data_IF_611866288387
#
_entry.id   IF_611866288387
#
_cell.length_a   1.000
_cell.length_b   1.000
_cell.length_c   1.000
_cell.angle_alpha   90.00
_cell.angle_beta   90.00
_cell.angle_gamma   90.00
#
_symmetry.space_group_name_H-M   'P 1'
#
loop_
_entity.id
_entity.type
_entity.pdbx_description
1 polymer ?
#
# COMPACT_ATOMS: atom_id res chain seq x y z
N UNK A 1 9.18 10.09 -35.91
CA UNK A 1 8.51 10.57 -34.10
C UNK A 1 9.50 11.40 -33.33
N UNK A 2 10.66 10.64 -33.61
CA UNK A 2 12.19 10.96 -33.03
C UNK A 2 12.83 12.36 -33.55
N UNK A 3 12.97 12.52 -34.71
CA UNK A 3 12.89 13.68 -34.99
C UNK A 3 12.58 15.10 -34.82
N UNK A 4 11.20 14.67 -34.36
CA UNK A 4 9.95 16.04 -34.33
C UNK A 4 9.92 15.86 -32.76
N UNK A 5 10.31 14.90 -31.77
CA UNK A 5 10.33 15.81 -30.99
C UNK A 5 11.70 15.93 -30.37
N UNK A 6 13.37 16.08 -31.30
CA UNK A 6 14.10 16.59 -30.98
C UNK A 6 13.49 18.07 -31.92
N UNK A 7 12.93 18.50 -32.46
CA UNK A 7 13.04 20.05 -32.75
C UNK A 7 12.13 20.12 -32.28
N UNK A 8 11.07 19.43 -31.38
CA UNK A 8 10.44 20.79 -30.78
C UNK A 8 11.04 21.09 -29.11
N UNK A 9 12.21 20.01 -28.83
CA UNK A 9 13.31 20.85 -27.69
C UNK A 9 13.79 21.68 -27.84
N UNK A 10 14.70 22.17 -29.90
CA UNK A 10 15.29 22.87 -30.09
C UNK A 10 14.29 24.21 -30.15
N UNK A 11 13.17 24.07 -30.50
CA UNK A 11 12.24 25.32 -30.56
C UNK A 11 12.10 26.15 -29.19
N UNK A 12 11.75 25.12 -28.06
CA UNK A 12 11.27 25.68 -26.84
C UNK A 12 12.80 25.88 -26.32
N UNK A 13 13.89 25.80 -26.25
CA UNK A 13 15.27 26.26 -25.76
C UNK A 13 15.69 27.09 -26.04
N UNK A 14 15.17 27.70 -27.64
CA UNK A 14 15.03 28.96 -28.23
C UNK A 14 14.63 30.21 -27.84
N UNK A 15 13.04 30.00 -27.20
CA UNK A 15 11.99 30.90 -27.36
C UNK A 15 11.92 30.77 -26.03
N UNK A 16 11.96 29.88 -24.87
CA UNK A 16 11.67 30.05 -23.29
C UNK A 16 12.07 31.08 -23.09
N UNK A 17 10.84 31.77 -22.39
CA UNK A 17 11.27 33.06 -21.28
C UNK A 17 10.49 32.71 -19.56
N UNK A 18 11.38 30.73 -19.68
CA UNK A 18 10.51 30.78 -18.20
C UNK A 18 11.90 29.87 -17.36
N UNK A 19 11.55 29.78 -16.08
CA UNK A 19 12.64 29.49 -15.79
C UNK A 19 12.37 28.00 -15.04
N UNK A 20 13.20 27.10 -15.21
CA UNK A 20 12.48 26.05 -14.36
C UNK A 20 13.18 25.36 -13.30
N UNK A 21 12.40 25.17 -11.95
CA UNK A 21 13.01 24.97 -10.87
C UNK A 21 12.50 23.75 -10.55
N UNK A 22 13.49 22.90 -9.97
CA UNK A 22 12.92 21.63 -9.27
C UNK A 22 13.20 21.42 -7.95
N UNK A 23 12.28 20.91 -7.11
CA UNK A 23 12.06 21.33 -5.96
C UNK A 23 12.26 19.86 -5.12
N UNK A 24 12.60 19.22 -4.30
CA UNK A 24 12.50 18.21 -3.51
C UNK A 24 11.46 18.14 -2.61
N UNK A 25 10.12 18.07 -2.61
CA UNK A 25 9.49 17.79 -1.15
C UNK A 25 9.13 16.75 -0.44
N UNK A 26 9.39 16.62 0.73
CA UNK A 26 9.20 15.84 1.62
C UNK A 26 7.74 15.42 2.23
N UNK A 27 6.55 14.88 1.20
CA UNK A 27 5.13 14.57 2.11
C UNK A 27 5.30 13.73 3.06
N UNK A 28 4.32 14.13 4.20
CA UNK A 28 3.60 13.41 5.27
C UNK A 28 2.52 12.65 4.24
N UNK A 29 2.20 11.13 4.33
CA UNK A 29 1.06 10.88 3.86
C UNK A 29 0.27 10.30 5.21
N UNK A 30 -0.95 10.95 5.34
CA UNK A 30 -1.54 9.69 6.64
C UNK A 30 -2.23 8.58 6.05
N UNK A 31 -1.92 7.43 7.03
CA UNK A 31 -2.43 6.16 6.85
C UNK A 31 -3.74 6.23 7.23
N UNK A 32 -4.48 7.43 8.34
CA UNK A 32 -5.57 7.41 8.61
C UNK A 32 -5.70 8.98 8.98
N UNK A 33 -6.92 9.62 8.45
CA UNK A 33 -6.97 10.81 8.49
C UNK A 33 -8.67 11.12 9.59
N UNK A 34 -8.25 11.40 10.74
CA UNK A 34 -9.33 10.97 11.95
C UNK A 34 -10.29 12.45 11.75
N UNK A 35 -10.35 13.17 10.85
CA UNK A 35 -11.30 14.21 10.57
C UNK A 35 -12.70 13.63 9.53
N UNK A 36 -11.69 12.49 8.88
CA UNK A 36 -13.23 11.94 7.96
C UNK A 36 -13.87 10.51 9.05
N UNK A 37 -13.76 10.79 10.19
CA UNK A 37 -14.72 9.89 10.75
C UNK A 37 -15.64 10.34 11.92
N UNK A 38 -16.49 9.77 12.51
CA UNK A 38 -17.45 10.67 13.44
C UNK A 38 -16.50 10.02 15.23
N UNK A 39 -16.51 11.27 15.81
CA UNK A 39 -15.80 11.71 17.07
C UNK A 39 -16.58 11.03 18.43
N UNK A 40 -16.75 9.79 18.48
CA UNK A 40 -17.16 9.41 19.79
C UNK A 40 -16.36 9.58 20.90
N UNK A 41 -17.26 9.36 22.27
CA UNK A 41 -16.44 9.10 23.66
C UNK A 41 -17.07 8.21 24.09
N UNK A 42 -15.72 7.32 24.61
CA UNK A 42 -15.91 5.71 25.41
C UNK A 42 -14.89 5.48 26.43
N UNK A 43 -15.35 5.47 27.62
CA UNK A 43 -15.02 5.56 28.67
C UNK A 43 -13.87 6.51 29.31
N UNK A 44 -14.16 7.75 29.02
CA UNK A 44 -13.34 8.90 28.53
C UNK A 44 -12.25 9.08 27.38
N UNK A 45 -12.07 8.27 26.59
CA UNK A 45 -11.24 8.24 25.77
C UNK A 45 -12.16 8.39 24.44
N UNK A 46 -11.49 9.47 23.29
CA UNK A 46 -11.88 9.78 22.16
C UNK A 46 -11.56 8.69 21.61
N UNK A 47 -13.09 7.90 20.55
CA UNK A 47 -12.46 6.99 19.20
C UNK A 47 -12.87 7.69 18.12
N UNK A 48 -13.01 7.09 17.27
CA UNK A 48 -13.14 7.39 15.84
C UNK A 48 -13.65 5.92 14.89
N UNK A 49 -14.61 6.46 14.41
CA UNK A 49 -15.49 5.58 14.15
C UNK A 49 -16.02 5.67 12.78
N UNK A 50 -16.93 4.71 11.72
CA UNK A 50 -17.48 5.00 10.40
C UNK A 50 -18.52 3.70 10.08
N UNK A 51 -19.11 3.57 9.19
CA UNK A 51 -20.26 2.44 9.17
C UNK A 51 -18.68 2.10 7.70
N UNK A 52 -19.22 0.28 8.19
CA UNK A 52 -18.88 -0.57 7.26
C UNK A 52 -19.59 -1.44 6.81
N UNK A 53 -19.87 -1.45 5.63
CA UNK A 53 -20.89 -2.10 4.62
C UNK A 53 -20.49 -3.13 3.78
N UNK A 54 -20.89 -4.54 3.80
CA UNK A 54 -20.11 -5.56 3.35
C UNK A 54 -21.69 -6.39 3.24
N UNK A 55 -21.54 -7.50 2.54
CA UNK A 55 -22.75 -8.49 2.23
C UNK A 55 -22.30 -9.37 3.21
N UNK A 56 -23.09 -10.25 3.52
CA UNK A 56 -22.94 -11.11 4.70
C UNK A 56 -22.44 -12.69 4.52
N UNK A 57 -22.20 -12.89 3.63
CA UNK A 57 -20.83 -14.10 3.04
C UNK A 57 -19.82 -13.53 2.81
N UNK A 58 -18.96 -12.09 2.92
CA UNK A 58 -18.17 -11.30 3.25
C UNK A 58 -17.69 -10.99 4.63
N UNK A 59 -18.47 -11.64 5.61
CA UNK A 59 -18.25 -11.49 6.78
C UNK A 59 -16.91 -12.61 7.27
N UNK A 60 -16.42 -13.41 6.31
CA UNK A 60 -15.30 -14.14 6.50
C UNK A 60 -14.07 -13.36 6.38
N UNK A 61 -13.91 -12.35 5.71
CA UNK A 61 -12.81 -11.59 5.70
C UNK A 61 -12.50 -10.24 6.56
N UNK A 62 -13.56 -10.07 7.43
CA UNK A 62 -12.89 -9.40 8.69
C UNK A 62 -12.02 -10.39 9.38
N UNK A 63 -11.30 -9.26 10.05
CA UNK A 63 -10.35 -9.34 11.28
C UNK A 63 -10.08 -8.59 12.12
N UNK A 64 -10.99 -8.96 13.52
CA UNK A 64 -10.67 -8.58 14.43
C UNK A 64 -9.43 -8.25 15.48
N UNK A 65 -9.31 -7.32 15.44
CA UNK A 65 -8.04 -7.12 17.03
C UNK A 65 -7.67 -7.80 18.23
N UNK A 66 -8.59 -8.70 18.79
CA UNK A 66 -8.70 -8.99 19.75
C UNK A 66 -8.69 -10.56 19.36
N UNK A 67 -9.01 -10.70 17.90
CA UNK A 67 -9.05 -12.19 17.65
C UNK A 67 -7.17 -13.20 17.31
N UNK A 68 -6.21 -11.24 17.57
CA UNK A 68 -4.75 -11.49 17.09
C UNK A 68 -4.01 -11.63 18.40
N UNK A 69 -4.57 -10.40 18.95
CA UNK A 69 -3.95 -9.99 20.54
C UNK A 69 -3.62 -11.37 21.38
N UNK A 70 -2.06 -11.05 21.34
CA UNK A 70 -1.44 -11.83 22.37
C UNK A 70 -1.20 -13.33 21.61
N UNK A 71 -1.70 -13.52 20.54
CA UNK A 71 -1.23 -14.56 18.92
C UNK A 71 0.47 -15.03 18.96
N UNK A 72 0.78 -13.46 18.76
CA UNK A 72 2.16 -13.53 18.09
C UNK A 72 2.74 -12.79 19.42
N UNK A 73 4.23 -12.67 18.96
CA UNK A 73 5.45 -12.02 20.20
C UNK A 73 4.99 -10.27 20.09
N UNK A 74 5.31 -10.65 19.15
CA UNK A 74 5.00 -9.11 18.38
C UNK A 74 3.84 -8.53 18.07
N UNK A 75 2.97 -7.35 18.31
CA UNK A 75 1.77 -6.76 18.25
C UNK A 75 1.81 -5.50 17.22
N UNK A 76 1.56 -6.30 16.00
CA UNK A 76 1.95 -5.23 14.34
C UNK A 76 0.34 -5.04 13.86
N UNK A 77 0.41 -3.88 13.18
CA UNK A 77 -0.77 -3.64 12.62
C UNK A 77 -2.01 -2.99 13.56
N UNK A 78 -3.31 -2.73 12.76
CA UNK A 78 -4.69 -2.53 13.09
C UNK A 78 -4.71 -0.81 13.62
N UNK A 79 -4.16 -0.21 12.49
CA UNK A 79 -4.42 1.52 12.50
C UNK A 79 -5.83 1.45 12.64
N UNK A 80 -6.69 0.69 12.36
CA UNK A 80 -7.92 0.38 12.33
C UNK A 80 -8.55 -0.53 12.37
N UNK A 81 -9.99 -1.15 13.56
CA UNK A 81 -10.38 -1.95 13.40
C UNK A 81 -12.05 -2.10 13.64
N UNK A 82 -12.65 -3.40 13.14
CA UNK A 82 -11.43 -4.52 12.67
C UNK A 82 -11.12 -4.00 11.08
N UNK A 83 -10.16 -4.78 10.34
CA UNK A 83 -9.55 -5.03 9.03
C UNK A 83 -10.58 -5.45 8.05
N UNK A 84 -10.92 -5.21 7.30
CA UNK A 84 -11.96 -5.58 5.82
C UNK A 84 -11.50 -6.21 4.95
N UNK A 85 -10.41 -7.60 4.77
CA UNK A 85 -9.90 -7.71 3.67
C UNK A 85 -10.79 -7.64 2.47
N UNK A 86 -10.41 -7.71 1.08
CA UNK A 86 -11.11 -7.60 -0.15
C UNK A 86 -11.04 -8.89 -0.69
N UNK A 87 -10.18 -10.19 -0.17
CA UNK A 87 -10.13 -11.36 -0.56
C UNK A 87 -9.38 -12.22 0.57
N UNK A 88 -9.62 -13.52 0.45
CA UNK A 88 -8.96 -14.42 1.37
C UNK A 88 -7.60 -14.58 1.00
N UNK A 89 -7.23 -14.72 -0.04
CA UNK A 89 -5.36 -14.08 -0.29
C UNK A 89 -5.03 -13.30 0.18
N UNK A 90 -5.46 -11.82 0.42
CA UNK A 90 -5.18 -11.10 1.73
C UNK A 90 -4.93 -11.14 2.77
N UNK A 91 -6.04 -11.82 3.28
CA UNK A 91 -6.02 -12.28 4.67
C UNK A 91 -5.28 -13.54 5.43
N UNK A 92 -5.28 -14.22 4.61
CA UNK A 92 -3.94 -15.68 4.29
C UNK A 92 -2.27 -14.88 4.51
N UNK A 93 -2.72 -13.75 3.63
CA UNK A 93 -1.38 -13.03 3.37
C UNK A 93 -0.86 -12.73 4.58
N UNK A 94 -1.42 -11.74 5.44
CA UNK A 94 -1.35 -11.16 6.51
C UNK A 94 -1.30 -12.04 7.60
N UNK A 95 -1.69 -13.16 7.80
CA UNK A 95 -1.64 -14.08 8.76
C UNK A 95 -0.12 -14.97 8.42
N UNK A 96 -0.08 -15.05 6.49
CA UNK A 96 1.35 -15.89 6.87
C UNK A 96 2.19 -14.89 7.27
N UNK A 97 2.74 -13.43 6.86
CA UNK A 97 3.66 -11.82 7.34
C UNK A 97 3.53 -12.76 9.13
N UNK A 98 2.81 -12.31 9.52
CA UNK A 98 2.50 -12.01 11.16
C UNK A 98 3.65 -13.89 11.55
N UNK A 99 3.28 -15.10 11.16
CA UNK A 99 3.38 -16.57 11.25
C UNK A 99 5.09 -15.89 10.96
N UNK A 100 6.04 -15.28 9.80
CA UNK A 100 6.67 -16.03 9.64
C UNK A 100 7.95 -14.99 10.32
N UNK A 101 7.16 -13.85 11.05
CA UNK A 101 8.33 -12.36 11.75
C UNK A 101 7.98 -12.63 13.28
N UNK A 102 6.99 -14.08 13.77
CA UNK A 102 6.76 -14.51 15.12
C UNK A 102 7.94 -15.43 15.34
N UNK A 103 8.37 -16.45 14.04
CA UNK A 103 9.59 -17.37 13.75
C UNK A 103 10.80 -16.32 13.72
N UNK A 104 11.00 -15.79 12.74
CA UNK A 104 12.20 -15.36 12.51
C UNK A 104 11.85 -13.52 12.69
N UNK A 105 12.50 -12.74 13.44
CA UNK A 105 11.79 -10.87 13.77
C UNK A 105 12.84 -10.52 12.71
N UNK A 106 12.35 -9.57 11.84
CA UNK A 106 12.85 -9.04 11.28
C UNK A 106 12.94 -7.84 11.77
N UNK A 107 13.80 -6.39 10.76
CA UNK A 107 14.16 -5.01 10.74
C UNK A 107 12.40 -4.20 11.03
N UNK A 108 11.50 -4.62 11.23
CA UNK A 108 9.98 -4.14 11.13
C UNK A 108 9.44 -3.14 11.88
N UNK A 109 8.95 -1.92 11.79
CA UNK A 109 8.83 -1.04 12.59
C UNK A 109 6.65 -1.84 13.07
N UNK A 110 6.48 -1.84 11.54
CA UNK A 110 4.82 -2.07 11.80
C UNK A 110 4.45 -2.37 10.60
N UNK A 111 3.25 -3.42 10.11
CA UNK A 111 2.69 -3.71 9.02
C UNK A 111 0.59 -3.56 9.15
N UNK A 112 0.76 -2.53 7.98
CA UNK A 112 -0.48 -2.02 7.78
C UNK A 112 -1.55 -2.76 6.57
N UNK A 113 -2.95 -3.12 6.63
CA UNK A 113 -3.73 -3.28 5.28
C UNK A 113 -4.12 -2.11 5.11
N UNK A 114 -4.02 -1.74 4.45
CA UNK A 114 -4.71 -0.41 3.30
C UNK A 114 -5.32 0.15 2.81
N UNK A 115 -5.51 -1.70 1.59
CA UNK A 115 -6.30 -2.19 0.47
C UNK A 115 -8.68 -1.73 0.91
N UNK A 116 -8.63 -1.84 2.14
CA UNK A 116 -9.95 -1.70 2.38
C UNK A 116 -10.44 -0.09 2.65
N UNK A 117 -9.29 0.30 2.35
CA UNK A 117 -10.00 2.02 2.89
C UNK A 117 -9.30 2.87 1.67
N UNK A 118 -10.56 3.18 0.98
CA UNK A 118 -10.39 3.84 -0.57
C UNK A 118 -10.73 5.23 -0.43
N UNK A 119 -11.11 5.55 0.99
CA UNK A 119 -12.08 7.39 0.53
C UNK A 119 -10.99 8.22 1.17
N UNK A 120 -11.02 9.39 0.16
CA UNK A 120 -9.51 10.33 0.46
C UNK A 120 -9.77 11.34 1.42
N UNK A 121 -11.32 11.38 2.16
CA UNK A 121 -11.79 11.93 3.22
C UNK A 121 -10.95 11.17 4.65
N UNK A 122 -10.62 9.84 4.66
CA UNK A 122 -10.13 8.89 5.78
C UNK A 122 -8.81 8.71 5.70
N UNK A 123 -8.43 8.79 4.27
CA UNK A 123 -7.06 8.43 4.41
C UNK A 123 -6.06 9.04 3.23
N UNK A 124 -4.94 9.50 3.43
CA UNK A 124 -4.12 10.31 2.43
C UNK A 124 -3.31 9.63 1.14
N UNK A 125 -2.95 8.14 2.00
CA UNK A 125 -2.26 7.01 1.53
C UNK A 125 -2.74 6.38 -0.18
N UNK A 126 -3.41 6.72 -0.96
CA UNK A 126 -3.74 6.94 -2.24
C UNK A 126 -2.91 6.79 -3.42
N UNK A 127 -2.91 6.49 -4.30
CA UNK A 127 -2.01 6.90 -5.31
C UNK A 127 -3.23 7.20 -6.59
N UNK A 128 -2.77 8.04 -7.71
CA UNK A 128 -3.53 8.31 -8.65
C UNK A 128 -2.51 7.49 -9.90
N UNK A 129 -3.42 6.73 -10.66
CA UNK A 129 -3.21 6.59 -11.91
C UNK A 129 -4.10 6.98 -13.02
N UNK A 130 -3.39 7.14 -14.78
CA UNK A 130 -4.23 7.48 -15.42
C UNK A 130 -5.02 6.22 -16.58
N UNK A 131 -6.10 6.05 -16.23
CA UNK A 131 -7.03 4.34 -16.91
C UNK A 131 -6.92 4.32 -17.92
N UNK A 132 -6.85 3.47 -18.59
CA UNK A 132 -7.37 2.84 -20.36
C UNK A 132 -8.75 3.90 -21.03
N UNK A 133 -9.50 4.29 -19.91
CA UNK A 133 -10.33 5.56 -20.03
C UNK A 133 -9.84 6.73 -20.25
N UNK A 134 -8.82 7.04 -20.39
CA UNK A 134 -8.01 8.47 -19.99
C UNK A 134 -8.23 8.92 -18.73
N UNK A 135 -9.10 8.58 -17.62
CA UNK A 135 -9.57 8.81 -16.55
C UNK A 135 -8.76 8.95 -15.35
N UNK A 136 -8.35 9.59 -14.17
CA UNK A 136 -7.63 9.62 -13.41
C UNK A 136 -8.47 8.35 -12.16
N UNK A 137 -7.54 7.53 -11.54
CA UNK A 137 -8.45 6.99 -10.83
C UNK A 137 -7.32 6.89 -9.36
N UNK A 138 -8.06 6.71 -8.28
CA UNK A 138 -7.56 6.50 -6.98
C UNK A 138 -7.18 5.10 -7.02
N UNK A 139 -6.00 4.76 -6.40
CA UNK A 139 -5.60 3.57 -5.64
C UNK A 139 -4.76 3.29 -4.96
N UNK A 140 -5.67 2.40 -3.80
CA UNK A 140 -4.98 2.16 -2.36
C UNK A 140 -4.48 0.76 -2.33
N UNK A 141 -2.89 0.74 -2.17
CA UNK A 141 -2.24 -0.71 -1.96
C UNK A 141 -2.49 -1.75 -1.31
N UNK A 142 -2.76 -2.96 -1.17
CA UNK A 142 -3.51 -3.51 -0.02
C UNK A 142 -2.57 -3.82 1.15
N UNK A 143 -1.24 -3.56 1.05
CA UNK A 143 -0.63 -3.37 2.56
C UNK A 143 0.79 -2.63 2.42
N UNK A 144 1.10 -1.94 3.60
CA UNK A 144 2.21 -1.01 3.45
C UNK A 144 2.97 -1.73 4.90
N UNK A 145 4.09 -2.31 4.71
CA UNK A 145 5.34 -2.82 5.60
C UNK A 145 6.40 -1.55 5.68
N UNK A 146 6.80 -0.84 6.76
CA UNK A 146 7.48 -0.05 7.20
C UNK A 146 8.51 -1.09 8.03
N UNK A 147 9.51 -0.14 7.75
CA UNK A 147 10.92 -0.92 8.25
C UNK A 147 11.73 -0.06 9.48
N UNK A 148 11.85 -0.05 10.64
CA UNK A 148 12.74 0.95 11.70
C UNK A 148 13.94 1.90 11.28
N UNK A 149 14.06 1.37 9.67
CA UNK A 149 15.55 2.45 9.10
C UNK A 149 14.38 3.31 8.28
N UNK A 150 13.03 3.56 8.49
CA UNK A 150 12.29 4.50 7.32
C UNK A 150 12.13 3.73 6.45
N UNK A 151 12.28 2.33 5.77
CA UNK A 151 11.91 1.90 4.29
C UNK A 151 10.67 1.64 4.33
N UNK A 152 9.89 1.52 3.34
CA UNK A 152 8.91 0.90 3.15
C UNK A 152 8.80 0.20 1.89
N UNK A 153 8.14 -1.04 2.13
CA UNK A 153 7.74 -2.04 1.14
C UNK A 153 6.06 -2.15 0.74
N UNK A 154 5.70 -1.83 0.16
CA UNK A 154 4.30 -1.60 -0.57
C UNK A 154 4.24 -3.01 -1.26
N UNK A 155 2.90 -4.00 -0.83
CA UNK A 155 2.67 -5.71 -1.50
C UNK A 155 1.21 -5.25 -1.92
N UNK A 156 1.41 -5.72 -2.83
CA UNK A 156 0.00 -5.74 -3.92
C UNK A 156 -0.73 -7.04 -3.75
N UNK A 157 -1.52 -7.82 -3.33
CA UNK A 157 -2.17 -9.56 -3.70
C UNK A 157 -3.12 -9.56 -5.20
N UNK A 158 -2.29 -10.15 -6.10
CA UNK A 158 -3.23 -9.53 -7.23
C UNK A 158 -3.57 -11.21 -7.95
N UNK A 159 -4.36 -11.54 -8.69
CA UNK A 159 -4.58 -12.55 -9.61
C UNK A 159 -4.16 -12.39 -11.02
N UNK A 160 -3.79 -13.05 -11.98
CA UNK A 160 -3.44 -12.80 -12.87
C UNK A 160 -4.53 -12.56 -14.00
N UNK A 161 -5.65 -12.64 -14.13
CA UNK A 161 -6.82 -11.71 -14.72
C UNK A 161 -6.98 -10.71 -14.72
N UNK A 162 -6.60 -10.04 -13.07
CA UNK A 162 -7.23 -8.67 -13.05
C UNK A 162 -5.98 -8.04 -12.96
N UNK A 163 -4.74 -8.18 -13.52
CA UNK A 163 -3.37 -7.22 -13.71
C UNK A 163 -3.90 -6.58 -14.79
N UNK A 164 -3.50 -5.23 -14.07
CA UNK A 164 -4.15 -3.83 -14.57
C UNK A 164 -2.48 -3.37 -15.35
N UNK A 165 -1.90 -3.37 -16.29
CA UNK A 165 -0.84 -2.75 -16.80
C UNK A 165 -0.54 -1.09 -16.68
N UNK A 166 -1.28 -0.43 -16.62
CA UNK A 166 -0.74 0.99 -16.35
C UNK A 166 -0.75 1.29 -14.64
N UNK A 167 -1.67 1.18 -13.95
CA UNK A 167 -1.36 0.96 -11.91
C UNK A 167 -0.46 0.38 -12.17
N UNK A 168 0.12 -0.89 -12.64
CA UNK A 168 1.62 -1.51 -12.30
C UNK A 168 2.72 -0.41 -12.66
N UNK A 169 2.55 -0.02 -13.74
CA UNK A 169 3.68 1.03 -14.58
C UNK A 169 3.84 2.10 -13.70
N UNK A 170 2.68 2.50 -13.02
CA UNK A 170 2.61 3.90 -12.19
C UNK A 170 3.21 3.32 -10.77
N UNK A 171 2.94 2.34 -10.35
CA UNK A 171 3.43 1.86 -8.86
C UNK A 171 5.07 1.49 -9.02
N UNK A 172 5.41 1.22 -9.78
CA UNK A 172 6.83 0.99 -10.53
C UNK A 172 7.72 2.06 -11.01
N UNK A 173 6.59 2.88 -11.10
CA UNK A 173 7.28 4.70 -11.44
C UNK A 173 7.71 5.29 -10.01
N UNK A 174 6.66 5.25 -9.67
CA UNK A 174 7.06 5.88 -7.62
C UNK A 174 7.44 4.72 -7.40
N UNK A 175 8.29 3.87 -7.10
CA UNK A 175 9.08 3.25 -6.98
C UNK A 175 10.56 3.59 -7.29
N UNK A 176 10.33 3.79 -8.67
CA UNK A 176 11.93 4.44 -9.44
C UNK A 176 11.52 5.62 -9.16
N UNK A 177 11.40 6.57 -7.92
CA UNK A 177 11.48 7.80 -7.84
C UNK A 177 12.46 7.73 -6.41
N UNK A 178 12.12 6.86 -5.64
CA UNK A 178 12.88 6.70 -4.75
C UNK A 178 13.17 5.34 -4.01
N UNK A 179 13.68 4.65 -5.35
CA UNK A 179 14.26 3.36 -4.86
C UNK A 179 15.00 2.59 -3.44
N UNK A 180 15.53 3.57 -3.13
CA UNK A 180 16.49 3.42 -1.32
C UNK A 180 15.44 3.53 -0.48
N UNK A 181 14.16 3.85 0.24
CA UNK A 181 13.19 4.01 0.59
C UNK A 181 12.37 3.55 0.03
N UNK A 182 11.92 3.01 -1.40
CA UNK A 182 10.63 2.28 -1.48
C UNK A 182 10.81 1.19 -2.15
N UNK A 183 9.91 0.43 -1.94
CA UNK A 183 10.12 -1.50 -2.56
C UNK A 183 8.62 -1.34 -3.07
N UNK A 184 8.41 -1.86 -4.23
CA UNK A 184 6.93 -2.65 -4.37
C UNK A 184 7.24 -3.89 -4.97
N UNK A 185 6.06 -4.79 -4.55
CA UNK A 185 5.74 -5.85 -4.66
C UNK A 185 5.01 -6.55 -4.85
N UNK A 186 4.34 -7.46 -5.69
CA UNK A 186 2.86 -8.04 -6.26
C UNK A 186 3.12 -9.31 -6.06
N UNK A 187 2.20 -9.87 -5.06
CA UNK A 187 2.15 -11.27 -4.73
C UNK A 187 1.00 -11.82 -5.39
N UNK A 188 1.50 -12.56 -6.58
CA UNK A 188 0.15 -13.23 -7.50
C UNK A 188 -0.14 -14.48 -6.76
N UNK A 189 -1.39 -14.72 -7.24
CA UNK A 189 -2.79 -15.61 -6.93
C UNK A 189 -2.81 -16.44 -7.67
N UNK A 190 -2.93 -18.03 -7.48
CA UNK A 190 -3.83 -18.93 -8.56
C UNK A 190 -5.13 -19.39 -8.08
N UNK A 191 -6.17 -18.36 -8.51
CA UNK A 191 -7.40 -18.85 -8.23
C UNK A 191 -7.35 -17.71 -6.30
N UNK A 192 -7.74 -18.78 -5.58
CA UNK A 192 -8.05 -17.83 -4.18
C UNK A 192 -6.17 -18.64 -3.36
N UNK A 193 -5.58 -18.78 -3.78
CA UNK A 193 -4.15 -19.60 -3.35
C UNK A 193 -3.12 -18.53 -3.63
N UNK A 194 -2.14 -18.20 -2.62
CA UNK A 194 -1.10 -17.44 -2.66
C UNK A 194 -0.05 -17.93 -3.85
N UNK A 195 0.53 -17.90 -4.07
CA UNK A 195 1.97 -18.35 -4.56
C UNK A 195 3.24 -18.48 -4.09
N UNK A 196 3.74 -19.25 -3.91
CA UNK A 196 5.33 -19.41 -3.39
C UNK A 196 6.17 -18.43 -3.77
N UNK A 197 6.27 -18.27 -4.82
CA UNK A 197 7.05 -17.22 -5.92
C UNK A 197 6.61 -15.87 -5.17
N UNK A 198 5.27 -15.53 -4.95
CA UNK A 198 5.62 -14.08 -5.30
C UNK A 198 5.67 -13.94 -3.27
N UNK A 199 5.24 -15.18 -2.68
CA UNK A 199 5.61 -15.06 -1.00
C UNK A 199 7.44 -14.51 -0.93
N UNK A 200 7.91 -15.56 -1.57
CA UNK A 200 9.06 -15.30 -0.99
C UNK A 200 9.98 -14.28 -1.43
N UNK A 201 9.32 -13.54 -3.15
CA UNK A 201 9.82 -11.86 -2.96
C UNK A 201 9.33 -11.22 -1.73
N UNK A 202 7.91 -11.27 -0.99
CA UNK A 202 8.27 -10.01 -0.34
C UNK A 202 9.19 -11.05 1.05
N UNK A 203 9.16 -11.93 1.10
CA UNK A 203 10.33 -12.64 2.10
C UNK A 203 11.86 -11.49 2.09
N UNK A 204 11.93 -11.76 0.59
CA UNK A 204 13.40 -11.52 0.00
C UNK A 204 13.02 -10.25 0.58
N UNK A 205 12.49 -9.57 0.13
CA UNK A 205 12.32 -7.69 0.28
C UNK A 205 12.43 -7.36 1.88
N UNK A 206 11.99 -8.33 2.86
CA UNK A 206 11.41 -7.72 4.38
C UNK A 206 12.98 -8.08 4.89
N UNK A 207 13.86 -8.88 4.55
CA UNK A 207 15.08 -9.46 4.77
C UNK A 207 16.50 -8.88 4.73
N UNK A 208 16.32 -8.89 3.23
CA UNK A 208 17.47 -7.70 2.54
C UNK A 208 17.61 -6.19 2.08
N UNK A 209 16.05 -5.76 1.45
CA UNK A 209 15.92 -4.44 1.36
C UNK A 209 16.69 -3.62 1.84
N UNK A 210 17.27 -3.12 2.24
CA UNK A 210 18.16 -2.36 2.84
C UNK A 210 18.71 -3.35 4.17
N UNK A 211 19.26 -4.74 3.58
CA UNK A 211 20.46 -4.64 4.76
C UNK A 211 21.75 -3.75 4.71
N UNK A 212 22.63 -3.52 5.50
CA UNK A 212 23.70 -2.60 5.72
C UNK A 212 24.96 -3.45 4.79
#
# INVERSE_FOLDING_TARGET
>A
ESETMELKRQIEEKVRNYEVKEEEVEVALALIRPEGFEKHEKDGKAIYVTEIVYHKDKEKYLLKWEMFKGKFKQDFGFHYNPYKFDSSPEKEFFSWLLGILDEDPADIEDIYYTGGMDDPNKTEFLFEYKGRDDEYHNYSPDFLIRRKNGKVIIVEIKAERFKEKEKEKEMRRIEGLNPDRLKYEIVETKGEQLTFEGLNQVREAIYKYGGK
#
